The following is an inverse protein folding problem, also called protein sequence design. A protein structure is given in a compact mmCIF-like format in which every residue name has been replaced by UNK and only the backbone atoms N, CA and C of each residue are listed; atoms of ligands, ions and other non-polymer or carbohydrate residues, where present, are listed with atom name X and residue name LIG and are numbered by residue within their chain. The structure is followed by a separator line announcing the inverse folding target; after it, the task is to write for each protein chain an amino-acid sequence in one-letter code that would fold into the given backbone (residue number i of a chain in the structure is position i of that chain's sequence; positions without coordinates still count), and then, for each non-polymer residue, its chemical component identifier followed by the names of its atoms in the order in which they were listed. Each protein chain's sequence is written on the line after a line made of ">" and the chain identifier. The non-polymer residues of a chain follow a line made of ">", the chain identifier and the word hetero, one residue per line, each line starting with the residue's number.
data_IF_195779536031
#
_entry.id   IF_195779536031
#
_cell.length_a   1.000
_cell.length_b   1.000
_cell.length_c   1.000
_cell.angle_alpha   90.00
_cell.angle_beta   90.00
_cell.angle_gamma   90.00
#
_symmetry.space_group_name_H-M   'P 1'
#
loop_
_entity.id
_entity.type
_entity.pdbx_description
1 polymer ?
#
# COMPACT_ATOMS: atom_id res chain seq x y z
N UNK A 1 -33.44 -10.29 -5.05
CA UNK A 1 -33.24 -9.19 -3.98
C UNK A 1 -34.36 -8.28 -3.60
N UNK A 2 -35.20 -8.65 -3.39
CA UNK A 2 -36.34 -7.49 -2.76
C UNK A 2 -35.63 -6.49 -2.52
N UNK A 3 -35.96 -5.20 -2.65
CA UNK A 3 -35.41 -4.01 -1.95
C UNK A 3 -35.25 -4.08 -0.97
N UNK A 4 -35.75 -4.61 0.03
CA UNK A 4 -36.13 -3.66 1.18
C UNK A 4 -35.67 -4.64 2.60
N UNK A 5 -34.31 -4.87 2.32
CA UNK A 5 -33.01 -5.75 3.09
C UNK A 5 -31.82 -4.72 2.91
N UNK A 6 -31.44 -3.82 2.42
CA UNK A 6 -30.04 -3.24 2.41
C UNK A 6 -29.61 -2.56 3.14
N UNK A 7 -29.05 -2.93 3.83
CA UNK A 7 -28.21 -2.27 5.13
C UNK A 7 -27.79 -0.60 4.93
N UNK A 8 -28.29 -0.03 5.72
CA UNK A 8 -27.87 1.74 5.56
C UNK A 8 -26.36 2.06 4.78
N UNK A 9 -25.50 1.34 5.73
CA UNK A 9 -24.55 1.17 5.00
C UNK A 9 -23.95 0.66 3.15
N UNK A 10 -24.85 -0.37 2.80
CA UNK A 10 -24.71 -0.70 1.39
C UNK A 10 -25.87 0.55 0.93
N UNK A 11 -26.23 1.03 1.11
CA UNK A 11 -26.94 2.30 0.54
C UNK A 11 -26.06 3.51 0.40
N UNK A 12 -25.44 3.74 1.31
CA UNK A 12 -24.87 4.64 1.52
C UNK A 12 -23.44 4.39 0.21
N UNK A 13 -23.11 3.34 0.45
CA UNK A 13 -21.84 2.74 -0.69
C UNK A 13 -22.52 2.80 -1.59
N UNK A 14 -24.18 2.12 -2.23
CA UNK A 14 -24.46 2.96 -3.68
C UNK A 14 -24.33 4.02 -3.82
N UNK A 15 -24.84 5.36 -3.15
CA UNK A 15 -24.97 6.65 -3.36
C UNK A 15 -23.86 7.11 -4.31
N UNK A 16 -22.30 6.73 -2.98
CA UNK A 16 -21.44 7.20 -3.76
C UNK A 16 -20.55 7.04 -4.87
N UNK A 17 -20.91 5.77 -4.80
CA UNK A 17 -20.68 4.79 -6.07
C UNK A 17 -21.21 4.77 -7.37
N UNK A 18 -22.17 5.16 -7.37
CA UNK A 18 -23.22 5.99 -8.17
C UNK A 18 -22.95 7.59 -8.83
N UNK A 19 -22.34 8.05 -7.40
CA UNK A 19 -22.01 9.50 -7.58
C UNK A 19 -20.31 9.30 -8.49
N UNK A 20 -19.42 8.90 -7.78
CA UNK A 20 -18.22 8.84 -8.17
C UNK A 20 -18.37 8.11 -9.69
N UNK A 21 -18.85 7.03 -10.44
CA UNK A 21 -19.12 6.50 -11.51
C UNK A 21 -19.55 7.92 -12.62
N UNK A 22 -20.52 8.75 -12.22
CA UNK A 22 -20.94 9.92 -12.74
C UNK A 22 -19.97 10.86 -12.79
N UNK A 23 -19.24 11.21 -11.83
CA UNK A 23 -17.74 12.09 -11.98
C UNK A 23 -16.90 11.57 -12.66
N UNK A 24 -16.63 10.21 -12.92
CA UNK A 24 -15.66 9.54 -13.37
C UNK A 24 -15.89 10.04 -15.36
N UNK A 25 -17.49 9.93 -15.46
CA UNK A 25 -17.69 10.17 -16.79
C UNK A 25 -17.84 11.40 -16.86
N UNK A 26 -17.19 12.12 -16.39
CA UNK A 26 -16.67 13.57 -16.70
C UNK A 26 -15.57 13.52 -17.61
N UNK A 27 -15.06 12.93 -16.81
CA UNK A 27 -13.04 12.96 -17.13
C UNK A 27 -12.64 11.96 -18.21
N UNK A 28 -13.34 10.61 -18.46
CA UNK A 28 -13.22 9.83 -18.78
C UNK A 28 -14.63 9.69 -20.01
N UNK A 29 -14.53 9.41 -21.52
CA UNK A 29 -15.76 9.08 -21.67
C UNK A 29 -16.05 7.36 -22.45
N UNK A 30 -14.95 6.50 -21.78
CA UNK A 30 -15.33 5.41 -21.36
C UNK A 30 -14.70 4.73 -20.56
N UNK A 31 -15.50 4.16 -19.79
CA UNK A 31 -14.44 3.10 -18.22
C UNK A 31 -15.37 2.06 -19.07
N UNK A 32 -14.24 0.99 -18.59
CA UNK A 32 -14.59 -0.74 -19.05
C UNK A 32 -14.19 -1.21 -18.10
N UNK A 33 -14.84 -2.13 -17.22
CA UNK A 33 -13.90 -3.34 -16.53
C UNK A 33 -13.93 -4.63 -17.75
N UNK A 34 -12.76 -4.98 -17.33
CA UNK A 34 -12.60 -6.41 -17.53
C UNK A 34 -11.69 -7.57 -16.38
N UNK A 35 -12.49 -8.84 -16.38
CA UNK A 35 -12.29 -9.69 -15.07
C UNK A 35 -13.15 -9.35 -13.55
N UNK A 36 -13.88 -8.68 -13.35
CA UNK A 36 -14.54 -8.54 -12.72
C UNK A 36 -15.46 -9.33 -12.01
N UNK A 37 -16.24 -10.52 -12.76
CA UNK A 37 -16.43 -12.13 -12.31
C UNK A 37 -15.16 -12.57 -11.56
N UNK A 38 -13.98 -12.47 -11.57
CA UNK A 38 -13.09 -12.92 -10.68
C UNK A 38 -13.12 -12.98 -9.53
N UNK A 39 -13.51 -11.83 -8.83
CA UNK A 39 -14.21 -11.30 -7.40
C UNK A 39 -14.64 -12.06 -6.43
N UNK A 40 -14.44 -12.59 -5.73
CA UNK A 40 -14.71 -13.73 -5.19
C UNK A 40 -16.23 -12.60 -4.51
N UNK A 41 -17.36 -13.22 -4.22
CA UNK A 41 -18.96 -13.15 -3.60
C UNK A 41 -18.78 -13.24 -1.97
N UNK A 42 -18.23 -14.40 -1.76
CA UNK A 42 -18.44 -15.04 -0.27
C UNK A 42 -17.29 -15.14 0.60
N UNK A 43 -15.99 -14.88 0.06
CA UNK A 43 -14.69 -14.85 0.50
C UNK A 43 -14.56 -13.35 0.49
N UNK A 44 -13.91 -12.88 1.98
CA UNK A 44 -13.18 -11.66 2.50
C UNK A 44 -12.23 -11.30 1.39
N UNK A 45 -12.15 -10.25 0.84
CA UNK A 45 -10.79 -9.42 -0.43
C UNK A 45 -10.06 -9.05 0.11
N UNK A 46 -8.24 -8.61 -0.15
CA UNK A 46 -7.76 -7.10 0.10
C UNK A 46 -7.83 -7.09 -1.77
N UNK A 47 -8.29 -5.72 -1.98
CA UNK A 47 -7.81 -5.46 -3.55
C UNK A 47 -6.31 -4.84 -3.16
N UNK A 48 -5.57 -5.33 -3.97
CA UNK A 48 -4.86 -4.30 -4.39
C UNK A 48 -4.57 -3.29 -5.45
N UNK A 49 -4.53 -2.52 -5.49
CA UNK A 49 -5.37 -1.51 -6.73
C UNK A 49 -3.81 -0.19 -6.98
N UNK A 50 -3.63 -0.35 -8.67
CA UNK A 50 -2.74 0.32 -9.50
C UNK A 50 -2.59 0.45 -10.23
N UNK A 51 -1.46 0.96 -11.20
CA UNK A 51 -0.23 2.04 -10.63
C UNK A 51 -1.47 2.94 -10.33
N UNK A 52 -0.47 3.82 -9.70
CA UNK A 52 -1.50 5.05 -8.53
C UNK A 52 -0.98 6.41 -9.10
N UNK A 53 -1.38 6.56 -10.34
CA UNK A 53 -0.92 7.87 -11.29
C UNK A 53 -1.51 9.09 -10.21
N UNK A 54 -3.21 9.26 -9.87
CA UNK A 54 -3.66 10.23 -10.16
C UNK A 54 -4.31 10.31 -8.11
N UNK A 55 -3.84 10.36 -7.28
CA UNK A 55 -4.56 9.94 -5.91
C UNK A 55 -5.80 9.86 -5.52
N UNK A 56 -6.54 10.73 -6.39
CA UNK A 56 -7.71 11.04 -5.89
C UNK A 56 -8.80 10.44 -7.37
N UNK A 57 -8.42 10.72 -8.38
CA UNK A 57 -9.15 10.07 -9.60
C UNK A 57 -9.08 8.46 -9.79
N UNK A 58 -8.12 7.63 -9.53
CA UNK A 58 -7.94 6.53 -8.94
C UNK A 58 -8.58 5.95 -8.39
N UNK A 59 -9.03 6.55 -6.93
CA UNK A 59 -9.82 6.09 -5.83
C UNK A 59 -11.27 5.95 -6.44
N UNK A 60 -11.46 7.30 -7.44
CA UNK A 60 -13.13 7.85 -7.69
C UNK A 60 -13.17 6.76 -8.61
N UNK A 61 -12.50 6.90 -9.73
CA UNK A 61 -12.36 5.14 -10.64
C UNK A 61 -13.16 4.03 -10.63
N UNK A 62 -11.90 3.53 -9.11
CA UNK A 62 -11.89 2.17 -9.14
C UNK A 62 -13.51 1.95 -8.27
N UNK A 63 -13.55 3.27 -7.06
CA UNK A 63 -14.62 2.82 -6.50
C UNK A 63 -16.47 3.03 -7.36
N UNK A 64 -16.23 3.75 -8.11
CA UNK A 64 -17.60 3.98 -9.29
C UNK A 64 -17.32 2.60 -9.99
N UNK A 65 -16.91 1.49 -9.67
CA UNK A 65 -16.97 0.38 -10.94
C UNK A 65 -16.63 -0.71 -9.99
N UNK A 66 -16.42 -0.87 -8.56
CA UNK A 66 -15.70 -1.78 -8.15
C UNK A 66 -16.80 -2.86 -8.03
N UNK A 67 -17.25 -4.13 -7.96
CA UNK A 67 -18.11 -5.04 -7.72
C UNK A 67 -18.61 -5.54 -6.38
N UNK A 68 -17.79 -5.19 -5.55
CA UNK A 68 -18.00 -5.47 -4.12
C UNK A 68 -17.71 -4.11 -3.38
N UNK A 69 -18.42 -4.07 -2.14
CA UNK A 69 -18.16 -2.69 -1.39
C UNK A 69 -17.05 -3.02 -0.78
N UNK A 70 -15.47 -1.61 -0.27
CA UNK A 70 -14.70 -2.11 -0.26
C UNK A 70 -14.17 -0.77 1.04
N UNK A 71 -12.93 -0.73 2.21
CA UNK A 71 -12.79 -0.03 3.05
C UNK A 71 -11.33 0.22 2.47
N UNK A 72 -11.16 1.93 2.14
CA UNK A 72 -10.22 2.15 1.47
C UNK A 72 -8.98 2.49 2.72
N UNK A 73 -7.50 1.69 2.70
CA UNK A 73 -6.58 2.70 3.51
C UNK A 73 -6.24 3.92 3.09
N UNK A 74 -6.03 5.25 4.03
CA UNK A 74 -6.24 6.36 3.87
C UNK A 74 -5.12 7.11 4.59
N UNK A 75 -3.91 7.71 4.23
CA UNK A 75 -3.28 8.49 4.93
C UNK A 75 -3.64 9.22 5.84
N UNK A 76 -3.68 9.78 7.45
CA UNK A 76 -4.38 10.25 8.21
C UNK A 76 -4.45 11.83 7.74
N UNK A 77 -3.27 12.67 7.29
CA UNK A 77 -3.22 13.98 6.59
C UNK A 77 -4.43 14.35 5.96
N UNK A 78 -4.29 13.03 4.99
CA UNK A 78 -5.62 13.42 4.02
C UNK A 78 -7.13 12.73 4.32
N UNK A 79 -7.05 12.21 5.29
CA UNK A 79 -8.24 12.13 6.13
C UNK A 79 -9.21 12.68 7.05
N UNK A 80 -7.72 13.94 7.33
CA UNK A 80 -8.11 15.07 8.34
C UNK A 80 -8.26 16.34 7.38
N UNK A 81 -8.43 16.48 6.28
CA UNK A 81 -8.58 17.45 5.55
C UNK A 81 -10.26 17.32 4.72
N UNK A 82 -10.81 18.80 5.39
CA UNK A 82 -12.19 18.99 5.41
C UNK A 82 -13.52 17.95 4.41
N UNK A 83 -12.97 18.47 2.82
CA UNK A 83 -13.48 17.55 1.56
C UNK A 83 -13.01 16.44 1.89
N UNK A 84 -12.08 15.84 1.55
CA UNK A 84 -11.39 14.60 1.09
C UNK A 84 -11.49 13.87 2.53
N UNK A 85 -11.50 13.52 3.13
CA UNK A 85 -11.72 13.44 5.07
C UNK A 85 -13.17 13.18 5.31
N UNK A 86 -13.94 13.78 4.65
CA UNK A 86 -15.27 13.67 4.38
C UNK A 86 -15.86 12.79 3.95
N UNK A 87 -15.41 12.74 2.65
CA UNK A 87 -16.15 11.50 1.83
C UNK A 87 -14.50 10.24 2.02
N UNK A 88 -13.53 9.91 2.39
CA UNK A 88 -13.19 9.39 3.40
C UNK A 88 -14.02 8.38 4.32
N UNK A 89 -14.38 9.37 5.65
CA UNK A 89 -15.57 9.19 6.63
C UNK A 89 -16.76 8.34 6.29
N UNK A 90 -17.48 8.85 5.44
CA UNK A 90 -18.61 8.61 4.59
C UNK A 90 -17.90 6.99 3.38
N UNK A 91 -17.34 6.67 3.54
CA UNK A 91 -16.98 5.25 3.01
C UNK A 91 -15.82 4.67 3.89
N UNK A 92 -16.07 5.08 5.36
CA UNK A 92 -15.41 3.79 6.40
C UNK A 92 -14.11 4.00 6.04
N UNK A 93 -13.33 4.93 5.48
CA UNK A 93 -11.72 4.78 5.04
C UNK A 93 -10.91 4.37 6.55
N UNK A 94 -10.09 3.89 6.49
CA UNK A 94 -9.07 3.51 7.73
C UNK A 94 -7.94 4.24 7.82
N UNK A 95 -7.68 5.35 8.40
CA UNK A 95 -6.79 6.53 9.13
C UNK A 95 -5.55 5.43 9.21
N UNK A 96 -4.24 5.60 7.90
CA UNK A 96 -3.08 4.82 8.08
C UNK A 96 -1.97 6.74 8.84
N UNK A 97 -1.09 6.44 10.31
CA UNK A 97 -0.36 7.18 10.05
C UNK A 97 1.03 6.88 9.23
N UNK A 98 1.58 7.37 8.44
CA UNK A 98 2.57 7.12 7.92
C UNK A 98 4.08 7.90 8.62
N UNK A 99 4.97 7.44 9.00
CA UNK A 99 6.40 8.00 9.31
C UNK A 99 6.40 9.01 8.39
N UNK A 100 6.92 9.07 7.35
CA UNK A 100 6.85 10.28 6.51
C UNK A 100 6.34 11.71 6.00
N UNK A 101 5.04 11.12 6.83
CA UNK A 101 4.10 12.67 6.87
C UNK A 101 4.87 13.21 8.35
N UNK A 102 5.12 12.58 9.11
CA UNK A 102 5.53 13.42 10.56
C UNK A 102 7.01 13.92 10.38
N UNK A 103 7.61 13.86 9.71
CA UNK A 103 9.36 14.12 9.53
C UNK A 103 9.30 15.57 10.22
N UNK A 104 10.02 15.38 11.02
CA UNK A 104 10.14 16.98 12.09
C UNK A 104 12.10 17.22 11.69
N UNK A 105 12.30 18.54 11.68
CA UNK A 105 13.80 18.71 11.63
C UNK A 105 14.11 18.55 13.08
N UNK A 106 15.43 17.99 13.50
CA UNK A 106 15.72 17.72 14.58
C UNK A 106 16.66 18.92 14.97
N UNK A 107 16.76 19.16 16.78
CA UNK A 107 17.58 20.65 16.86
C UNK A 107 19.11 20.00 16.82
N UNK A 108 19.67 21.18 16.74
CA UNK A 108 20.93 20.93 16.89
C UNK A 108 21.97 20.37 15.17
N UNK A 109 23.10 19.72 16.04
CA UNK A 109 23.46 18.72 14.52
C UNK A 109 24.35 17.52 15.27
N UNK A 110 24.41 16.38 14.79
CA UNK A 110 24.92 15.07 14.87
C UNK A 110 26.34 14.80 13.99
N UNK A 111 27.09 14.34 15.19
CA UNK A 111 28.35 13.54 14.95
C UNK A 111 28.48 12.11 14.62
N UNK A 112 28.49 11.20 13.48
CA UNK A 112 28.73 10.03 13.73
C UNK A 112 29.93 9.51 12.99
N UNK A 113 30.55 8.47 13.78
CA UNK A 113 31.98 7.80 13.03
C UNK A 113 31.72 6.31 13.15
N UNK A 114 31.85 6.17 11.98
CA UNK A 114 30.75 4.32 11.35
C UNK A 114 32.41 3.83 11.67
N UNK A 115 33.56 4.30 12.10
CA UNK A 115 34.94 3.30 12.19
C UNK A 115 35.00 2.99 13.63
N UNK A 116 35.16 4.31 14.58
CA UNK A 116 35.24 4.14 16.07
C UNK A 116 34.18 3.49 16.77
N UNK A 117 33.07 4.38 16.64
CA UNK A 117 32.03 4.30 16.96
C UNK A 117 30.63 3.92 16.65
N UNK A 118 30.44 2.82 15.88
CA UNK A 118 29.70 2.98 14.86
C UNK A 118 28.14 2.42 15.20
N UNK A 119 27.76 1.96 16.67
CA UNK A 119 26.69 2.11 17.12
C UNK A 119 26.34 3.22 18.10
N UNK A 120 26.53 4.58 17.81
CA UNK A 120 26.02 5.89 18.91
C UNK A 120 26.36 6.97 17.91
N UNK A 121 25.56 8.23 17.98
CA UNK A 121 25.60 9.09 17.08
C UNK A 121 25.71 10.26 18.39
N UNK A 122 26.26 11.19 18.51
CA UNK A 122 26.62 12.39 19.36
C UNK A 122 25.59 13.30 19.24
N UNK A 123 25.73 14.48 19.42
CA UNK A 123 24.35 15.48 19.38
C UNK A 123 25.09 16.80 19.98
N UNK A 124 25.29 17.80 18.87
CA UNK A 124 25.85 19.01 19.37
C UNK A 124 24.86 20.01 19.60
N UNK A 125 24.55 20.76 20.55
CA UNK A 125 23.26 21.69 20.81
C UNK A 125 21.80 20.81 20.63
N UNK A 126 21.56 19.95 20.77
CA UNK A 126 21.07 18.43 20.42
C UNK A 126 19.81 18.27 21.47
N UNK A 127 18.72 18.21 21.63
CA UNK A 127 17.49 17.98 22.56
C UNK A 127 17.26 16.47 22.61
N UNK A 128 18.10 15.42 22.80
CA UNK A 128 17.47 14.23 22.06
C UNK A 128 16.65 13.33 23.32
N UNK A 129 16.86 13.46 24.14
CA UNK A 129 15.67 13.32 25.23
C UNK A 129 14.25 13.70 25.15
N UNK A 130 14.15 14.94 24.44
CA UNK A 130 12.76 15.81 24.31
C UNK A 130 12.25 15.31 23.23
N UNK A 131 13.09 15.24 22.17
CA UNK A 131 12.72 14.92 20.93
C UNK A 131 12.60 13.77 20.28
N UNK A 132 13.53 12.69 20.58
CA UNK A 132 13.57 11.03 20.26
C UNK A 132 13.28 10.02 21.29
N UNK A 133 11.96 8.98 20.76
CA UNK A 133 12.18 8.03 21.68
C UNK A 133 12.94 6.76 20.56
N UNK A 134 12.73 5.75 21.58
CA UNK A 134 12.97 4.44 21.25
C UNK A 134 12.11 4.06 19.93
N UNK A 135 13.00 3.34 19.44
CA UNK A 135 13.00 2.89 17.37
C UNK A 135 12.34 4.02 16.48
N UNK A 136 12.19 5.51 16.87
CA UNK A 136 12.66 6.30 16.07
C UNK A 136 13.67 6.26 15.29
N UNK A 137 13.37 6.77 14.09
CA UNK A 137 14.38 7.30 13.17
C UNK A 137 15.19 8.58 12.84
N UNK A 138 16.11 8.15 12.46
CA UNK A 138 17.21 9.78 12.69
C UNK A 138 17.69 9.44 11.21
N UNK A 139 17.20 10.63 10.39
CA UNK A 139 17.52 10.53 8.83
C UNK A 139 18.26 11.82 8.94
N UNK A 140 19.75 11.53 8.16
CA UNK A 140 21.19 12.44 8.26
C UNK A 140 22.02 12.16 6.57
N UNK A 141 22.66 12.86 6.12
CA UNK A 141 23.46 13.23 4.86
C UNK A 141 22.70 13.22 3.91
N UNK A 142 22.82 12.13 2.86
CA UNK A 142 22.38 12.20 1.29
C UNK A 142 20.93 11.33 1.53
N UNK A 143 21.28 10.34 2.34
CA UNK A 143 19.98 8.93 2.49
C UNK A 143 20.69 8.19 3.56
N UNK A 144 21.04 8.72 4.42
CA UNK A 144 21.20 8.00 5.89
C UNK A 144 19.95 7.61 6.63
N UNK A 145 19.18 6.50 7.32
CA UNK A 145 18.19 6.45 7.81
C UNK A 145 18.96 5.28 8.83
N UNK A 146 19.15 5.24 10.53
CA UNK A 146 19.16 4.60 11.35
C UNK A 146 18.05 4.72 12.47
N UNK A 147 17.99 3.76 13.10
CA UNK A 147 17.00 3.18 14.19
C UNK A 147 17.86 3.60 15.65
N UNK A 148 16.90 4.63 16.33
CA UNK A 148 17.43 4.96 17.96
C UNK A 148 16.99 3.75 18.33
N UNK A 149 18.09 2.81 18.85
CA UNK A 149 18.19 1.98 20.19
C UNK A 149 17.67 2.42 21.34
N UNK A 150 18.79 3.56 22.13
CA UNK A 150 17.70 3.85 23.21
C UNK A 150 18.47 5.23 22.95
N UNK A 151 18.32 6.22 23.77
CA UNK A 151 18.34 7.61 24.48
C UNK A 151 19.35 7.35 25.47
N UNK A 152 20.19 8.04 25.81
CA UNK A 152 21.22 8.06 26.54
C UNK A 152 21.23 9.73 27.35
N UNK A 153 21.35 10.52 26.67
CA UNK A 153 21.29 12.03 27.09
C UNK A 153 20.98 12.94 25.62
N UNK A 154 20.56 14.01 26.19
CA UNK A 154 20.62 15.19 25.45
C UNK A 154 21.45 15.07 23.69
N UNK A 155 22.71 14.73 24.07
CA UNK A 155 24.26 14.42 23.21
C UNK A 155 24.25 13.14 22.88
N UNK A 156 23.49 12.58 23.56
CA UNK A 156 23.73 11.02 23.21
C UNK A 156 22.92 9.85 22.82
N UNK A 157 22.41 9.11 22.06
CA UNK A 157 22.30 8.08 21.59
C UNK A 157 22.89 6.46 20.91
N UNK A 158 22.06 5.47 21.03
CA UNK A 158 22.53 4.49 20.33
C UNK A 158 21.54 3.78 19.05
N UNK A 159 21.91 3.38 18.05
CA UNK A 159 21.72 2.77 17.35
C UNK A 159 21.83 1.35 17.00
N UNK A 160 20.87 0.74 16.14
CA UNK A 160 19.95 -0.79 16.26
C UNK A 160 21.51 -1.08 15.03
N UNK A 161 22.13 -0.42 14.05
CA UNK A 161 22.62 -1.32 12.95
C UNK A 161 23.77 0.21 12.51
N UNK A 162 24.91 0.07 12.01
CA UNK A 162 25.79 0.93 11.17
C UNK A 162 25.72 1.13 10.11
N UNK A 163 25.82 1.88 9.56
CA UNK A 163 26.04 2.62 7.96
C UNK A 163 27.07 3.57 7.71
N UNK A 164 27.33 2.79 6.44
CA UNK A 164 28.30 3.34 6.08
C UNK A 164 28.29 4.93 4.99
N UNK A 165 29.38 5.49 5.94
CA UNK A 165 29.07 7.27 5.31
C UNK A 165 30.92 7.38 4.40
N UNK A 166 30.28 7.68 2.91
CA UNK A 166 31.41 7.89 2.61
C UNK A 166 31.94 9.45 2.37
N UNK A 167 33.32 9.24 2.84
CA UNK A 167 34.10 10.23 3.29
C UNK A 167 33.84 10.77 1.64
N UNK A 168 33.13 12.27 1.59
CA UNK A 168 33.88 13.00 0.51
C UNK A 168 35.54 13.38 0.84
N UNK A 169 35.81 13.89 -0.23
CA UNK A 169 37.77 13.46 -0.14
C UNK A 169 38.18 14.84 -0.09
N UNK A 170 37.18 15.76 0.78
CA UNK A 170 37.44 17.36 1.45
C UNK A 170 37.30 17.70 2.69
N UNK A 171 36.94 17.12 3.38
CA UNK A 171 36.90 17.25 5.34
C UNK A 171 36.58 16.35 5.84
N UNK A 172 37.14 15.88 6.85
CA UNK A 172 37.49 15.38 8.29
C UNK A 172 36.51 14.31 8.45
N UNK A 173 37.56 13.38 9.72
CA UNK A 173 37.28 12.28 10.38
C UNK A 173 35.74 12.41 11.45
N UNK A 174 34.88 13.92 11.35
CA UNK A 174 33.83 13.81 11.99
C UNK A 174 33.23 15.26 11.57
N UNK A 175 31.72 14.65 10.23
CA UNK A 175 31.08 15.37 9.55
C UNK A 175 30.15 15.66 10.71
N UNK A 176 30.10 17.02 10.36
CA UNK A 176 28.58 17.09 11.71
C UNK A 176 27.24 17.30 10.45
N UNK A 177 26.60 16.49 10.48
CA UNK A 177 25.09 16.72 9.96
C UNK A 177 23.73 17.52 10.91
N UNK A 178 22.76 18.03 9.96
CA UNK A 178 21.74 17.89 10.12
C UNK A 178 20.93 17.12 10.09
N UNK A 179 20.06 17.11 10.97
CA UNK A 179 19.00 15.62 10.83
C UNK A 179 17.66 16.20 10.90
N UNK A 180 16.77 14.41 10.84
CA UNK A 180 15.37 14.65 10.46
C UNK A 180 15.09 13.31 11.76
N UNK A 181 14.07 13.98 12.21
CA UNK A 181 13.58 12.89 13.18
C UNK A 181 12.21 12.25 12.28
N UNK A 182 12.10 10.77 12.44
CA UNK A 182 10.99 10.43 11.65
C UNK A 182 10.56 9.69 12.93
N UNK A 183 8.90 9.16 13.48
CA UNK A 183 8.93 8.97 14.56
C UNK A 183 8.59 7.64 13.77
N UNK A 184 8.93 6.45 15.13
CA UNK A 184 8.25 5.45 15.03
C UNK A 184 6.68 5.41 15.19
N UNK A 185 6.11 4.80 14.01
CA UNK A 185 4.52 4.47 14.13
C UNK A 185 3.75 2.95 14.50
N UNK A 186 3.56 3.10 15.69
CA UNK A 186 2.11 2.08 15.84
C UNK A 186 1.40 1.28 14.88
N UNK A 187 1.59 0.34 14.30
CA UNK A 187 0.67 -0.22 12.94
C UNK A 187 -0.77 -0.91 13.30
N UNK A 188 -0.21 -1.64 14.81
CA UNK A 188 -1.27 -2.17 15.42
C UNK A 188 -3.11 -2.21 15.19
N UNK A 189 -3.06 -0.59 15.33
CA UNK A 189 -4.35 -0.52 15.58
C UNK A 189 -4.90 -0.50 14.19
N UNK A 190 -4.35 0.23 13.02
CA UNK A 190 -4.86 -0.32 11.55
C UNK A 190 -5.17 -1.70 11.34
N UNK A 191 -4.29 -3.06 12.17
CA UNK A 191 -3.97 -4.43 11.38
C UNK A 191 -5.17 -4.62 12.59
N UNK A 192 -5.51 -4.21 13.61
CA UNK A 192 -6.99 -4.61 14.08
C UNK A 192 -7.92 -4.31 13.65
N UNK A 193 -7.71 -3.05 12.65
CA UNK A 193 -9.18 -2.74 11.78
C UNK A 193 -9.45 -2.71 10.80
N UNK A 194 -8.46 -3.93 10.24
CA UNK A 194 -8.44 -4.65 9.16
C UNK A 194 -8.29 -5.67 9.46
N UNK A 195 -8.29 -6.28 10.25
CA UNK A 195 -8.74 -7.68 10.45
C UNK A 195 -10.45 -7.93 11.03
N UNK A 196 -10.85 -6.81 11.88
CA UNK A 196 -12.12 -6.46 12.14
C UNK A 196 -13.23 -7.06 10.72
N UNK A 197 -12.73 -6.21 9.39
CA UNK A 197 -13.63 -5.97 8.55
C UNK A 197 -13.18 -7.30 7.60
N UNK A 198 -12.32 -7.75 7.77
CA UNK A 198 -11.80 -8.72 6.70
C UNK A 198 -12.76 -10.70 7.21
N UNK A 199 -12.55 -10.18 8.38
CA UNK A 199 -13.71 -11.47 9.50
C UNK A 199 -14.70 -11.34 9.61
N UNK A 200 -15.10 -9.92 9.13
CA UNK A 200 -16.87 -9.39 8.63
C UNK A 200 -17.21 -10.31 7.35
N UNK A 201 -16.33 -10.74 6.57
CA UNK A 201 -16.38 -11.05 4.82
C UNK A 201 -16.32 -10.05 4.60
N UNK A 202 -16.01 -8.56 4.87
CA UNK A 202 -15.84 -7.29 3.87
C UNK A 202 -14.39 -7.55 3.02
N UNK A 203 -14.28 -6.73 2.25
CA UNK A 203 -13.12 -6.13 1.16
C UNK A 203 -12.91 -4.79 1.93
N UNK A 204 -11.39 -4.91 1.78
CA UNK A 204 -9.92 -3.85 2.12
C UNK A 204 -9.68 -3.34 1.02
N UNK A 205 -9.23 -2.09 0.52
CA UNK A 205 -8.28 -1.31 -0.73
C UNK A 205 -7.42 -1.24 -0.29
N UNK A 206 -5.94 -1.39 -0.59
CA UNK A 206 -5.01 -1.18 -0.71
C UNK A 206 -4.15 -0.35 -1.82
N UNK A 207 -3.69 0.19 -1.89
CA UNK A 207 -2.93 1.03 -3.11
C UNK A 207 -1.28 0.70 -2.60
N UNK A 208 -0.76 -0.40 -2.82
CA UNK A 208 0.71 -0.79 -2.20
C UNK A 208 1.50 -0.15 -2.82
N UNK A 209 1.37 0.95 -3.54
CA UNK A 209 2.70 1.88 -3.50
C UNK A 209 2.89 3.07 -2.70
N UNK A 210 1.75 3.10 -1.99
CA UNK A 210 1.88 4.19 -0.87
C UNK A 210 2.02 5.79 -0.58
N UNK A 211 2.31 5.99 -2.10
CA UNK A 211 2.67 7.76 -2.74
C UNK A 211 1.59 7.59 -3.87
N UNK A 212 2.02 8.73 -4.39
CA UNK A 212 1.49 8.91 -6.31
C UNK A 212 2.54 9.40 -6.74
N UNK A 213 2.71 9.00 -8.00
CA UNK A 213 3.85 9.41 -9.28
C UNK A 213 3.61 9.77 -10.39
N UNK A 214 4.03 10.59 -10.93
CA UNK A 214 4.30 10.79 -12.45
C UNK A 214 4.57 9.48 -13.37
N UNK A 215 5.40 9.11 -12.72
CA UNK A 215 6.02 7.89 -13.52
C UNK A 215 4.87 6.69 -14.00
N UNK A 216 4.85 6.55 -15.38
CA UNK A 216 4.82 5.40 -16.33
C UNK A 216 4.51 4.11 -15.40
N UNK A 217 5.63 3.77 -14.45
CA UNK A 217 6.41 2.19 -14.54
C UNK A 217 5.94 2.49 -12.91
N UNK A 218 5.24 1.07 -12.51
CA UNK A 218 4.92 0.84 -11.10
C UNK A 218 6.36 0.89 -9.85
N UNK A 219 5.80 1.44 -8.73
CA UNK A 219 7.10 1.63 -7.94
C UNK A 219 6.82 -0.20 -7.35
N UNK A 220 7.70 -0.37 -6.47
CA UNK A 220 7.76 -1.24 -5.78
C UNK A 220 6.66 -1.64 -4.59
N UNK A 221 5.96 -2.86 -4.24
CA UNK A 221 4.84 -2.75 -3.56
C UNK A 221 5.23 -2.79 -1.99
N UNK A 222 4.64 -1.90 -0.80
CA UNK A 222 5.01 -2.24 0.21
C UNK A 222 4.12 -3.14 0.58
N UNK A 223 5.36 -4.00 1.83
CA UNK A 223 5.16 -5.07 2.34
C UNK A 223 3.76 -4.63 3.69
N UNK A 224 3.27 -3.75 4.22
CA UNK A 224 2.07 -3.48 4.67
C UNK A 224 1.01 -4.42 4.55
N UNK A 225 0.43 -4.65 3.03
CA UNK A 225 -0.46 -5.74 2.54
C UNK A 225 -0.19 -7.23 2.84
N UNK A 226 0.97 -7.12 2.86
CA UNK A 226 1.41 -8.95 2.91
C UNK A 226 1.38 -9.41 4.40
N UNK A 227 1.64 -8.29 5.38
CA UNK A 227 2.05 -8.25 6.61
C UNK A 227 0.35 -8.39 7.45
N UNK A 228 -0.39 -7.41 6.44
CA UNK A 228 -2.02 -7.41 7.33
C UNK A 228 -2.61 -8.49 6.86
N UNK A 229 -2.11 -9.15 5.43
CA UNK A 229 -2.72 -10.63 5.00
C UNK A 229 -2.19 -11.91 5.66
N UNK A 230 -1.17 -12.16 5.91
CA UNK A 230 -1.36 -13.26 6.52
C UNK A 230 -0.88 -12.95 8.33
N UNK A 231 -1.20 -11.73 8.93
CA UNK A 231 -1.58 -11.42 10.37
C UNK A 231 -3.61 -12.04 10.61
N UNK A 232 -4.13 -11.17 9.55
CA UNK A 232 -5.47 -11.78 9.83
C UNK A 232 -5.29 -13.45 9.38
N UNK A 233 -5.31 -13.94 8.59
CA UNK A 233 -5.09 -15.51 8.48
C UNK A 233 -4.39 -16.33 9.90
N UNK A 234 -3.48 -15.71 10.34
CA UNK A 234 -3.24 -15.89 11.49
C UNK A 234 -3.84 -16.05 12.89
N UNK A 235 -4.17 -15.24 12.76
CA UNK A 235 -5.61 -14.80 13.83
C UNK A 235 -6.90 -16.00 13.18
N UNK A 236 -7.26 -15.80 12.24
CA UNK A 236 -8.23 -16.38 11.79
C UNK A 236 -8.49 -17.26 10.59
N UNK A 237 -7.54 -18.57 11.41
CA UNK A 237 -7.14 -19.72 10.89
C UNK A 237 -8.09 -20.79 9.50
N UNK A 238 -9.73 -20.31 9.57
CA UNK A 238 -10.60 -20.74 9.01
C UNK A 238 -11.02 -19.75 7.80
N UNK A 239 -10.70 -18.46 8.32
CA UNK A 239 -10.82 -17.51 6.69
C UNK A 239 -10.46 -17.51 5.66
N UNK A 240 -11.09 -17.64 4.43
CA UNK A 240 -10.43 -18.23 3.18
C UNK A 240 -10.54 -16.48 2.48
N UNK A 241 -9.69 -16.05 3.12
CA UNK A 241 -8.81 -14.51 2.44
C UNK A 241 -8.04 -14.60 0.93
N UNK A 242 -8.87 -13.91 -0.01
CA UNK A 242 -8.31 -13.15 -1.07
C UNK A 242 -8.14 -11.96 -1.53
N UNK A 243 -6.59 -12.28 -2.23
CA UNK A 243 -5.91 -11.15 -2.34
C UNK A 243 -6.13 -10.60 -4.48
N UNK A 244 -7.08 -9.56 -4.49
CA UNK A 244 -7.49 -9.70 -6.35
C UNK A 244 -7.05 -8.41 -6.18
N UNK A 245 -5.31 -8.26 -7.50
CA UNK A 245 -5.00 -7.52 -8.34
C UNK A 245 -5.80 -6.76 -8.68
N UNK A 246 -5.70 -5.95 -8.84
CA UNK A 246 -6.64 -4.29 -9.86
C UNK A 246 -5.44 -3.26 -10.54
N UNK A 247 -5.41 -3.35 -11.68
CA UNK A 247 -4.72 -2.61 -12.72
C UNK A 247 -5.70 -1.59 -13.29
N UNK A 248 -5.43 -0.39 -13.20
CA UNK A 248 -5.87 0.91 -13.45
C UNK A 248 -5.18 1.17 -14.72
N UNK A 249 -5.58 0.94 -15.80
CA UNK A 249 -4.96 1.22 -17.05
C UNK A 249 -5.49 2.47 -18.15
N UNK A 250 -5.07 3.28 -17.90
CA UNK A 250 -5.11 5.19 -18.47
C UNK A 250 -4.60 5.08 -20.05
N UNK A 251 -5.47 5.34 -20.67
CA UNK A 251 -5.03 5.85 -22.51
C UNK A 251 -5.04 7.17 -22.32
N UNK A 252 -3.84 7.86 -22.82
CA UNK A 252 -4.08 9.08 -23.07
C UNK A 252 -4.02 10.08 -21.53
N UNK A 253 -3.47 9.69 -20.58
CA UNK A 253 -3.74 10.01 -19.03
C UNK A 253 -4.28 11.80 -18.76
N UNK A 254 -3.15 12.47 -19.94
CA UNK A 254 -2.58 13.41 -20.40
C UNK A 254 -4.21 14.42 -21.20
N UNK A 255 -5.02 13.71 -21.40
CA UNK A 255 -5.91 14.16 -22.09
C UNK A 255 -7.19 13.66 -21.48
N UNK A 256 -8.29 15.23 -21.67
CA UNK A 256 -9.74 15.29 -20.70
C UNK A 256 -10.35 14.39 -22.15
N UNK A 257 -11.34 13.22 -21.70
CA UNK A 257 -12.33 12.52 -22.17
C UNK A 257 -11.64 11.37 -22.69
N UNK A 258 -10.07 10.96 -22.19
CA UNK A 258 -9.67 9.49 -21.95
C UNK A 258 -10.23 8.80 -21.90
N UNK A 259 -10.06 7.41 -22.00
CA UNK A 259 -10.10 6.46 -21.71
C UNK A 259 -9.48 5.39 -20.75
N UNK A 260 -10.14 4.90 -19.86
CA UNK A 260 -9.84 3.92 -18.67
C UNK A 260 -10.05 2.83 -18.59
N UNK A 261 -9.41 1.22 -18.29
CA UNK A 261 -9.74 0.18 -18.27
C UNK A 261 -9.04 -0.60 -16.89
N UNK A 262 -10.51 -0.99 -15.61
CA UNK A 262 -10.51 -0.98 -14.49
C UNK A 262 -9.97 -2.98 -14.52
N UNK A 263 -8.90 -3.46 -14.81
CA UNK A 263 -8.49 -4.93 -14.48
C UNK A 263 -8.76 -5.84 -13.79
N UNK A 264 -9.38 -6.62 -13.56
CA UNK A 264 -9.55 -7.40 -12.16
C UNK A 264 -8.94 -8.52 -12.41
N UNK A 265 -7.55 -9.05 -11.66
CA UNK A 265 -6.39 -10.05 -12.08
C UNK A 265 -7.71 -11.21 -11.15
N UNK A 266 -6.77 -12.70 -11.60
CA UNK A 266 -7.58 -13.85 -10.89
C UNK A 266 -6.90 -13.53 -9.18
N UNK A 267 -7.84 -13.88 -8.33
CA UNK A 267 -7.93 -14.37 -7.07
C UNK A 267 -6.62 -15.20 -6.27
N UNK A 268 -5.53 -14.44 -5.83
CA UNK A 268 -4.41 -14.92 -4.91
C UNK A 268 -5.45 -15.68 -3.83
N UNK A 269 -4.64 -16.81 -3.51
CA UNK A 269 -4.95 -17.70 -2.04
C UNK A 269 -3.87 -17.26 -1.56
N UNK A 270 -3.62 -17.69 -0.29
CA UNK A 270 -2.63 -17.64 0.94
C UNK A 270 -2.23 -19.05 1.17
N UNK A 271 -1.13 -19.43 1.20
CA UNK A 271 -1.15 -21.30 1.79
C UNK A 271 -1.10 -20.94 2.97
N UNK A 272 -1.41 -21.88 3.68
CA UNK A 272 -1.40 -22.23 5.32
C UNK A 272 -0.13 -22.38 5.96
N UNK A 273 0.77 -22.94 5.05
CA UNK A 273 2.33 -23.17 5.18
C UNK A 273 3.04 -21.80 5.27
N UNK A 274 2.53 -20.69 4.75
CA UNK A 274 3.30 -19.00 4.85
C UNK A 274 2.64 -18.79 5.48
N UNK A 275 1.09 -18.60 6.30
CA UNK A 275 1.01 -18.13 7.62
C UNK A 275 1.88 -19.08 8.65
N UNK A 276 1.71 -20.61 8.79
CA UNK A 276 2.90 -20.54 9.86
C UNK A 276 3.88 -20.77 10.32
N UNK A 277 4.63 -19.87 8.75
CA UNK A 277 6.10 -19.19 8.80
C UNK A 277 6.18 -18.08 9.57
N UNK A 278 4.68 -17.41 9.03
CA UNK A 278 4.58 -15.94 9.53
C UNK A 278 4.11 -15.93 10.98
N UNK A 279 3.66 -16.88 11.96
CA UNK A 279 3.54 -16.59 12.98
C UNK A 279 4.55 -17.37 13.76
N UNK A 280 5.91 -18.05 13.37
CA UNK A 280 6.82 -18.61 13.78
C UNK A 280 8.06 -17.00 14.02
N UNK A 281 7.80 -15.90 13.84
CA UNK A 281 8.38 -15.28 13.81
C UNK A 281 9.83 -15.01 13.45
N UNK A 282 10.38 -14.05 13.28
CA UNK A 282 12.35 -13.45 13.07
C UNK A 282 12.07 -13.96 11.28
N UNK A 283 13.26 -14.70 10.96
CA UNK A 283 13.53 -14.90 9.77
C UNK A 283 12.40 -15.63 9.16
N UNK A 284 11.58 -16.49 9.27
CA UNK A 284 10.29 -17.55 8.98
C UNK A 284 9.50 -16.32 8.85
N UNK A 285 9.13 -15.38 9.43
CA UNK A 285 7.62 -14.44 8.95
C UNK A 285 8.75 -13.08 8.28
N UNK A 286 9.87 -12.98 7.78
CA UNK A 286 10.51 -11.91 6.64
C UNK A 286 10.29 -12.84 5.17
N UNK A 287 10.57 -14.13 5.40
CA UNK A 287 10.35 -15.25 4.13
C UNK A 287 9.13 -15.22 3.05
N UNK A 288 7.90 -15.70 4.77
CA UNK A 288 6.53 -15.84 4.39
C UNK A 288 5.96 -14.23 3.61
N UNK A 289 6.58 -13.10 3.98
CA UNK A 289 5.91 -11.82 3.46
C UNK A 289 6.52 -11.64 2.47
N UNK A 290 8.00 -11.85 2.08
CA UNK A 290 8.80 -12.07 0.44
C UNK A 290 7.70 -12.29 -0.41
N UNK A 291 7.93 -13.98 0.14
CA UNK A 291 6.94 -14.56 -0.87
C UNK A 291 5.52 -14.07 -1.38
N UNK A 292 4.64 -13.47 -0.19
CA UNK A 292 3.24 -12.90 -0.43
C UNK A 292 3.56 -11.79 -1.59
N UNK A 293 4.33 -11.27 -1.19
CA UNK A 293 4.75 -10.01 -2.04
C UNK A 293 5.38 -10.12 -3.86
N UNK A 294 6.05 -11.02 -3.83
CA UNK A 294 6.35 -11.50 -4.89
C UNK A 294 5.45 -12.20 -5.80
N UNK A 295 4.31 -12.85 -5.27
CA UNK A 295 3.40 -13.83 -6.14
C UNK A 295 2.66 -12.28 -6.51
N UNK A 296 1.86 -11.87 -4.80
CA UNK A 296 1.24 -10.54 -5.50
C UNK A 296 1.79 -9.37 -6.82
N UNK A 297 3.08 -9.14 -6.79
CA UNK A 297 3.58 -8.36 -7.96
C UNK A 297 3.73 -9.43 -9.27
N UNK A 298 3.98 -10.43 -8.97
CA UNK A 298 4.17 -10.98 -10.14
C UNK A 298 2.20 -11.20 -10.80
N UNK A 299 1.25 -11.48 -10.45
CA UNK A 299 -0.10 -10.96 -10.42
C UNK A 299 -0.30 -9.77 -11.26
N UNK A 300 0.20 -8.86 -10.21
CA UNK A 300 -0.39 -7.26 -10.59
C UNK A 300 0.32 -6.70 -11.64
N UNK A 301 1.71 -7.50 -12.28
CA UNK A 301 1.71 -6.79 -13.83
C UNK A 301 1.12 -7.63 -14.94
N UNK A 302 0.20 -8.77 -14.37
CA UNK A 302 -0.35 -9.35 -15.87
C UNK A 302 -1.81 -8.35 -15.75
N UNK A 303 -1.98 -7.48 -15.17
CA UNK A 303 -3.36 -6.67 -14.59
C UNK A 303 -3.07 -5.09 -15.13
N UNK A 304 -1.65 -4.75 -15.44
CA UNK A 304 -1.05 -3.11 -15.60
C UNK A 304 -0.17 -3.57 -16.85
N UNK A 305 -0.61 -4.70 -17.48
CA UNK A 305 0.35 -4.47 -18.39
C UNK A 305 -0.30 -3.86 -19.41
N UNK A 306 0.83 -2.47 -19.87
CA UNK A 306 0.84 -1.26 -20.76
C UNK A 306 0.36 -1.92 -22.21
N UNK A 307 -0.73 -1.48 -22.75
CA UNK A 307 -0.38 -1.41 -24.13
C UNK A 307 -0.48 -0.23 -25.15
N UNK A 308 0.43 -0.28 -26.54
CA UNK A 308 0.54 0.88 -26.93
C UNK A 308 -0.96 1.79 -27.44
N UNK A 309 -2.25 0.48 -28.11
CA UNK A 309 -3.13 1.32 -27.60
C UNK A 309 -4.27 0.66 -27.05
N UNK A 310 -5.56 1.51 -26.98
CA UNK A 310 -6.50 0.90 -26.12
C UNK A 310 -6.93 -0.46 -26.80
N UNK A 311 -7.11 -0.50 -28.64
CA UNK A 311 -7.46 -1.57 -29.36
C UNK A 311 -6.85 -2.46 -28.89
N UNK A 312 -5.02 -2.93 -28.79
CA UNK A 312 -4.11 -3.43 -28.76
C UNK A 312 -4.59 -3.99 -27.15
N UNK A 313 -5.01 -3.34 -25.78
CA UNK A 313 -5.02 -3.77 -24.85
C UNK A 313 -6.37 -4.24 -24.48
N UNK A 314 -7.80 -4.13 -24.99
CA UNK A 314 -8.47 -4.68 -25.67
C UNK A 314 -8.78 -6.13 -26.35
N UNK A 315 -7.74 -6.29 -27.67
CA UNK A 315 -7.32 -7.43 -28.46
C UNK A 315 -6.66 -8.38 -26.89
N UNK A 316 -5.51 -8.10 -25.93
CA UNK A 316 -4.82 -8.92 -24.84
C UNK A 316 -6.03 -8.78 -23.83
N UNK A 317 -7.00 -8.56 -23.43
CA UNK A 317 -7.67 -8.57 -22.62
C UNK A 317 -8.65 -9.86 -23.26
N UNK A 318 -8.98 -9.95 -24.47
CA UNK A 318 -10.07 -10.86 -25.03
C UNK A 318 -9.31 -12.26 -25.20
N UNK A 319 -7.95 -11.93 -25.41
CA UNK A 319 -7.45 -12.97 -26.15
C UNK A 319 -6.68 -14.05 -24.61
N UNK A 320 -6.39 -12.98 -23.10
CA UNK A 320 -6.19 -13.54 -22.31
C UNK A 320 -7.60 -14.57 -21.55
N UNK A 321 -8.96 -13.87 -22.14
CA UNK A 321 -10.32 -14.48 -21.80
C UNK A 321 -10.34 -15.91 -22.71
N UNK A 322 -9.82 -15.75 -24.07
CA UNK A 322 -9.93 -17.23 -24.22
C UNK A 322 -8.59 -18.17 -24.33
N UNK A 323 -7.64 -17.52 -23.57
CA UNK A 323 -6.56 -18.81 -23.54
C UNK A 323 -7.00 -19.29 -22.71
N UNK A 324 -7.73 -18.83 -21.68
CA UNK A 324 -8.17 -19.57 -20.14
C UNK A 324 -9.29 -20.56 -20.55
N UNK A 325 -9.59 -20.44 -21.34
CA UNK A 325 -11.17 -21.38 -22.07
C UNK A 325 -10.34 -21.95 -23.05
N UNK A 326 -9.17 -21.88 -23.57
CA UNK A 326 -8.05 -23.22 -24.06
C UNK A 326 -7.67 -24.49 -23.39
N UNK A 327 -7.76 -24.42 -22.49
CA UNK A 327 -6.89 -25.22 -21.04
C UNK A 327 -7.97 -26.59 -21.29
N UNK A 328 -9.54 -26.18 -21.21
CA UNK A 328 -10.18 -26.93 -20.67
C UNK A 328 -10.93 -28.06 -21.82
N UNK A 329 -10.71 -27.51 -22.90
CA UNK A 329 -11.01 -28.53 -24.48
C UNK A 329 -10.15 -28.80 -25.23
N UNK A 330 -9.38 -29.56 -24.84
CA UNK A 330 -8.16 -31.08 -25.37
C UNK A 330 -7.92 -31.93 -25.24
N UNK A 331 -9.25 -32.70 -24.55
CA UNK A 331 -9.25 -34.49 -24.27
C UNK A 331 -10.07 -34.42 -24.71
N UNK A 332 -10.39 -35.11 -26.18
CA UNK A 332 -11.36 -36.17 -26.90
C UNK A 332 -10.79 -36.33 -27.68
N UNK A 333 -9.97 -37.70 -28.36
CA UNK A 333 -9.45 -38.67 -29.34
C UNK A 333 -8.27 -38.24 -29.44
#
# INVERSE_FOLDING_TARGET
>A
MTMNELSPAAVTYGVVSSAFRAVSHIFFREIKTSGSHHVPQDSPVIFLVGPHHSQFVDGVVFFGVNPRPSYALMAAVSYNRPLIGHFGKILNAIPVVRPQDAVEKGTGMIMYDSDTQPFTIYGQNTKFTEELNTRDFILFGRNHKVHVAKVISDTECEITHTVKVDMDDNNKKQASYSFKIAPHVDQTPVYTEVNHYLNNNECITIFPEGGSHDRSEMLPLKAGFAVMALGALAEYPDMDLKIVPVGLNYFHPDKFRSRVVVSYGQPLSIDRKDVELFKQGGKSKREAVTKLMDQSDEAFKLVTTSAPTYEALMVMIVEGKYGDLGCQRLKLY
#
